data_IF_228990897960
#
_entry.id   IF_228990897960
#
_cell.length_a   1.000
_cell.length_b   1.000
_cell.length_c   1.000
_cell.angle_alpha   90.00
_cell.angle_beta   90.00
_cell.angle_gamma   90.00
#
_symmetry.space_group_name_H-M   'P 1'
#
loop_
_entity.id
_entity.type
_entity.pdbx_description
1 polymer ?
#
# COMPACT_ATOMS: atom_id res chain seq x y z
N UNK A 1 -22.89 29.00 -3.00
CA UNK A 1 -23.45 27.52 -2.77
C UNK A 1 -22.82 26.63 -3.17
N UNK A 2 -21.83 26.01 -3.03
CA UNK A 2 -20.45 25.30 -3.07
C UNK A 2 -20.53 23.84 -2.23
N UNK A 3 -20.76 23.06 -3.77
CA UNK A 3 -20.52 21.28 -3.43
C UNK A 3 -19.06 20.87 -3.45
N UNK A 4 -18.39 20.87 -1.93
CA UNK A 4 -17.48 20.14 -2.23
C UNK A 4 -17.78 18.70 -2.07
N UNK A 5 -17.55 17.82 -3.03
CA UNK A 5 -17.32 16.46 -2.98
C UNK A 5 -16.02 15.99 -2.45
N UNK A 6 -16.61 15.37 -1.06
CA UNK A 6 -15.18 14.63 -0.73
C UNK A 6 -14.95 13.57 -1.59
N UNK A 7 -13.78 13.49 -2.03
CA UNK A 7 -13.35 12.22 -2.84
C UNK A 7 -12.72 11.29 -1.77
N UNK A 8 -13.35 10.34 -2.09
CA UNK A 8 -13.06 8.53 -0.59
C UNK A 8 -12.53 8.03 -1.76
N UNK A 9 -11.33 7.57 -1.37
CA UNK A 9 -10.71 6.61 -2.11
C UNK A 9 -11.46 5.02 -2.80
N UNK A 10 -12.31 5.27 -3.67
CA UNK A 10 -12.72 4.19 -4.07
C UNK A 10 -11.54 3.18 -4.58
N UNK A 11 -11.56 2.32 -3.75
CA UNK A 11 -10.35 1.04 -4.29
C UNK A 11 -11.08 0.61 -5.22
N UNK A 12 -10.49 0.71 -6.31
CA UNK A 12 -11.45 0.35 -7.72
C UNK A 12 -11.52 -1.33 -7.21
N UNK A 13 -12.43 -1.80 -7.34
CA UNK A 13 -13.88 -2.84 -7.49
C UNK A 13 -13.48 -3.54 -8.99
N UNK A 14 -12.54 -4.06 -9.55
CA UNK A 14 -12.57 -4.57 -11.87
C UNK A 14 -13.57 -5.57 -11.13
N UNK A 15 -14.74 -5.66 -11.40
CA UNK A 15 -15.45 -7.10 -11.36
C UNK A 15 -15.64 -7.48 -12.57
N UNK A 16 -14.62 -8.67 -13.35
CA UNK A 16 -14.44 -8.99 -14.75
C UNK A 16 -16.22 -9.92 -14.38
N UNK A 17 -16.85 -9.31 -15.81
CA UNK A 17 -17.88 -9.96 -16.38
C UNK A 17 -17.38 -10.83 -17.58
N UNK A 18 -17.71 -12.05 -17.31
CA UNK A 18 -16.88 -12.88 -18.26
C UNK A 18 -18.74 -13.04 -19.22
N UNK A 19 -18.43 -12.51 -20.25
CA UNK A 19 -19.47 -12.85 -21.60
C UNK A 19 -19.35 -13.81 -22.63
N UNK A 20 -19.90 -15.49 -22.61
CA UNK A 20 -19.35 -16.33 -23.53
C UNK A 20 -20.15 -15.99 -24.94
N UNK A 21 -19.82 -15.55 -25.75
CA UNK A 21 -20.37 -16.43 -27.27
C UNK A 21 -19.34 -17.02 -28.22
N UNK A 22 -19.90 -17.86 -29.18
CA UNK A 22 -19.38 -19.46 -29.29
C UNK A 22 -19.02 -19.20 -30.86
N UNK A 23 -17.93 -19.59 -31.15
CA UNK A 23 -17.82 -20.47 -32.36
C UNK A 23 -17.52 -19.72 -33.93
N UNK A 24 -16.60 -19.03 -35.08
CA UNK A 24 -16.88 -19.86 -36.27
C UNK A 24 -15.52 -20.21 -36.75
N UNK A 25 -15.26 -21.26 -37.07
CA UNK A 25 -13.90 -22.10 -37.57
C UNK A 25 -13.77 -21.39 -39.19
N UNK A 26 -12.18 -21.96 -39.39
CA UNK A 26 -11.91 -22.01 -40.49
C UNK A 26 -11.29 -20.69 -41.29
N UNK A 27 -9.87 -20.87 -41.54
CA UNK A 27 -8.94 -21.16 -42.60
C UNK A 27 -7.10 -21.15 -42.57
N UNK A 28 -6.57 -21.91 -42.76
CA UNK A 28 -5.49 -22.05 -43.25
C UNK A 28 -4.54 -21.20 -44.37
N UNK A 29 -3.58 -20.24 -43.36
CA UNK A 29 -2.25 -20.12 -44.37
C UNK A 29 -1.87 -20.16 -43.55
N UNK A 30 -0.39 -21.27 -44.31
CA UNK A 30 0.80 -20.86 -43.88
C UNK A 30 1.76 -19.86 -44.58
N UNK A 31 2.47 -18.98 -43.29
CA UNK A 31 3.65 -17.94 -43.91
C UNK A 31 4.59 -18.33 -43.32
N UNK A 32 5.86 -18.14 -43.33
CA UNK A 32 7.04 -18.69 -42.94
C UNK A 32 7.65 -17.51 -41.61
N UNK A 33 7.97 -18.71 -40.53
CA UNK A 33 8.57 -18.52 -39.01
C UNK A 33 9.54 -17.21 -39.31
N UNK A 34 9.61 -15.78 -38.85
CA UNK A 34 10.65 -15.09 -38.42
C UNK A 34 11.08 -16.02 -37.19
N UNK A 35 12.69 -16.17 -36.80
CA UNK A 35 13.77 -16.60 -36.08
C UNK A 35 13.04 -16.37 -34.58
N UNK A 36 12.67 -17.24 -33.81
CA UNK A 36 12.69 -16.67 -32.49
C UNK A 36 14.11 -16.69 -31.99
N UNK A 37 13.60 -15.32 -31.21
CA UNK A 37 15.11 -14.74 -30.59
C UNK A 37 13.95 -15.48 -29.01
N UNK A 38 14.48 -16.06 -28.48
CA UNK A 38 13.76 -16.47 -27.31
C UNK A 38 14.44 -15.27 -26.19
N UNK A 39 13.63 -14.70 -26.00
CA UNK A 39 14.00 -13.79 -24.42
C UNK A 39 14.31 -14.22 -23.61
N UNK A 40 14.93 -14.57 -22.70
CA UNK A 40 15.52 -15.49 -21.72
C UNK A 40 14.35 -14.58 -20.65
N UNK A 41 13.91 -15.70 -20.25
CA UNK A 41 12.54 -15.62 -19.34
C UNK A 41 13.78 -15.73 -18.06
N UNK A 42 14.47 -15.32 -17.82
CA UNK A 42 15.64 -15.49 -16.28
C UNK A 42 15.35 -14.75 -14.93
N UNK A 43 14.43 -13.69 -14.93
CA UNK A 43 14.51 -12.99 -13.76
C UNK A 43 13.54 -13.63 -12.81
N UNK A 44 12.71 -14.49 -12.79
CA UNK A 44 11.87 -14.71 -11.08
C UNK A 44 12.46 -15.37 -10.10
N UNK A 45 13.52 -16.40 -10.87
CA UNK A 45 13.62 -17.39 -10.11
C UNK A 45 15.22 -17.06 -9.30
N UNK A 46 16.20 -15.89 -10.06
CA UNK A 46 17.30 -15.97 -9.43
C UNK A 46 16.91 -14.63 -7.92
N UNK A 47 15.93 -13.26 -8.23
CA UNK A 47 14.93 -12.78 -6.70
C UNK A 47 15.16 -13.74 -6.13
N UNK A 48 13.92 -14.52 -6.08
CA UNK A 48 13.41 -15.75 -5.19
C UNK A 48 14.94 -15.91 -4.14
N UNK A 49 15.97 -16.89 -4.80
CA UNK A 49 17.22 -17.36 -4.60
C UNK A 49 17.95 -16.23 -3.47
N UNK A 50 17.51 -15.19 -3.64
CA UNK A 50 18.67 -13.76 -3.50
C UNK A 50 18.12 -13.63 -1.97
N UNK A 51 16.59 -13.46 -1.66
CA UNK A 51 15.66 -13.31 -0.07
C UNK A 51 15.97 -14.70 0.79
N UNK A 52 16.71 -16.08 0.55
CA UNK A 52 17.05 -17.04 1.03
C UNK A 52 18.62 -16.95 1.60
N UNK A 53 19.18 -16.28 0.65
CA UNK A 53 20.49 -15.51 1.30
C UNK A 53 20.71 -14.48 1.74
N UNK A 54 19.71 -13.65 2.39
CA UNK A 54 19.15 -12.15 2.76
C UNK A 54 20.52 -12.34 4.26
N UNK A 55 21.00 -11.21 4.49
CA UNK A 55 22.20 -11.23 5.42
C UNK A 55 21.67 -9.48 6.37
N UNK A 56 21.95 -9.78 7.21
CA UNK A 56 21.50 -8.22 8.24
C UNK A 56 22.32 -7.21 7.73
N UNK A 57 21.87 -6.13 7.25
CA UNK A 57 22.83 -4.76 7.08
C UNK A 57 22.66 -4.82 5.24
N UNK A 58 22.18 -5.90 4.45
CA UNK A 58 21.71 -5.67 2.97
C UNK A 58 21.15 -4.73 3.10
N UNK A 59 21.41 -3.48 2.08
CA UNK A 59 20.32 -1.79 2.30
C UNK A 59 20.28 -1.68 0.72
N UNK A 60 19.47 -1.02 0.42
CA UNK A 60 18.80 -0.42 -0.86
C UNK A 60 18.63 1.14 -0.03
N UNK A 61 19.22 2.51 -0.87
CA UNK A 61 18.72 3.52 -0.85
C UNK A 61 18.19 3.76 -1.96
N UNK A 62 17.03 4.87 -1.80
CA UNK A 62 16.33 5.69 -3.20
C UNK A 62 16.20 6.95 -2.41
N UNK A 63 16.49 7.91 -3.91
CA UNK A 63 15.78 9.37 -3.39
C UNK A 63 14.22 9.02 -4.00
N UNK A 64 13.06 10.07 -3.33
CA UNK A 64 12.35 10.05 -3.88
C UNK A 64 11.42 11.43 -3.96
N UNK A 65 10.80 11.68 -4.88
CA UNK A 65 9.96 13.19 -5.16
C UNK A 65 8.85 12.75 -4.82
N UNK A 66 7.81 13.50 -4.45
CA UNK A 66 6.17 13.29 -4.71
C UNK A 66 5.85 15.32 -4.80
N UNK A 67 4.85 14.78 -5.85
CA UNK A 67 4.30 16.78 -6.41
C UNK A 67 3.11 16.45 -6.41
N UNK A 68 2.31 17.48 -6.16
CA UNK A 68 0.95 17.08 -6.18
C UNK A 68 0.68 18.76 -6.43
N UNK A 69 0.51 18.96 -7.99
CA UNK A 69 -0.01 19.92 -8.05
C UNK A 69 -1.30 21.08 -7.63
N UNK A 70 -1.81 22.16 -8.05
CA UNK A 70 -2.95 22.94 -7.29
C UNK A 70 -4.01 22.13 -8.26
N UNK A 71 -5.35 22.15 -7.23
CA UNK A 71 -6.17 21.67 -7.65
C UNK A 71 -6.87 22.30 -9.00
N UNK A 72 -7.41 21.44 -10.02
CA UNK A 72 -7.39 22.15 -11.69
C UNK A 72 -9.14 22.73 -11.52
N UNK A 73 -9.74 22.86 -10.42
CA UNK A 73 -11.18 23.17 -10.37
C UNK A 73 -11.39 24.35 -9.82
N UNK A 74 -10.39 25.77 -9.55
CA UNK A 74 -10.22 27.01 -9.23
C UNK A 74 -9.94 27.28 -7.85
N UNK A 75 -9.72 26.32 -6.98
CA UNK A 75 -9.23 26.31 -5.74
C UNK A 75 -7.27 26.64 -5.76
N UNK A 76 -7.34 28.18 -5.53
CA UNK A 76 -6.16 28.55 -5.63
C UNK A 76 -5.17 28.16 -4.90
N UNK A 77 -4.96 26.79 -4.87
CA UNK A 77 -3.66 25.88 -3.91
C UNK A 77 -2.73 25.89 -4.53
N UNK A 78 -1.69 26.44 -4.07
CA UNK A 78 -0.52 26.12 -4.14
C UNK A 78 0.55 24.59 -4.59
N UNK A 79 1.29 24.25 -5.48
CA UNK A 79 1.65 22.53 -5.74
C UNK A 79 2.48 22.63 -4.25
N UNK A 80 1.99 21.60 -3.69
CA UNK A 80 2.84 20.56 -2.38
C UNK A 80 3.86 19.67 -2.77
N UNK A 81 5.18 19.76 -2.53
CA UNK A 81 6.16 18.43 -2.91
C UNK A 81 6.57 17.83 -1.49
N UNK A 82 7.18 16.73 -1.31
CA UNK A 82 7.80 15.81 -0.58
C UNK A 82 8.90 15.48 -1.46
N UNK A 83 9.92 15.33 -0.66
CA UNK A 83 10.94 13.99 -0.96
C UNK A 83 12.17 14.14 0.15
N UNK A 84 12.90 13.03 -0.38
CA UNK A 84 14.03 13.05 0.61
C UNK A 84 14.44 11.53 0.07
N UNK A 85 15.33 10.99 1.17
CA UNK A 85 15.60 9.30 0.89
C UNK A 85 14.40 8.45 1.68
N UNK A 86 14.38 7.22 0.81
CA UNK A 86 13.84 6.15 1.58
C UNK A 86 14.60 5.06 1.39
N UNK A 87 14.96 4.23 2.48
CA UNK A 87 15.91 3.35 3.03
C UNK A 87 14.95 1.88 3.06
N UNK A 88 15.71 0.61 3.15
CA UNK A 88 15.34 -0.64 3.28
C UNK A 88 16.33 -1.47 3.65
N UNK A 89 16.49 -1.76 4.59
CA UNK A 89 17.40 -2.68 5.87
C UNK A 89 16.80 -3.85 6.35
N UNK A 90 17.51 -4.64 5.72
CA UNK A 90 17.73 -6.33 6.69
C UNK A 90 17.75 -5.69 7.63
N UNK A 91 17.06 -5.97 8.88
CA UNK A 91 17.43 -5.74 10.46
C UNK A 91 17.86 -7.04 11.26
N UNK A 92 17.28 -7.87 10.83
CA UNK A 92 16.98 -9.54 11.03
C UNK A 92 16.63 -10.10 9.97
N UNK A 93 17.56 -11.54 10.52
CA UNK A 93 17.18 -12.68 9.91
C UNK A 93 17.27 -14.39 10.26
N UNK A 94 15.60 -14.50 10.47
CA UNK A 94 15.37 -15.39 11.37
C UNK A 94 14.35 -16.73 10.66
N UNK A 95 15.33 -17.65 9.40
CA UNK A 95 14.61 -18.07 8.69
C UNK A 95 13.28 -18.36 9.04
N UNK A 96 11.88 -18.81 8.30
CA UNK A 96 12.25 -18.33 7.18
C UNK A 96 11.98 -16.82 6.83
N UNK A 97 11.91 -16.24 8.12
CA UNK A 97 11.32 -14.85 7.78
C UNK A 97 13.10 -13.43 7.67
N UNK A 98 12.69 -12.75 7.16
CA UNK A 98 13.75 -11.46 7.09
C UNK A 98 13.02 -10.40 7.66
N UNK A 99 13.46 -9.80 8.55
CA UNK A 99 12.66 -8.41 8.63
C UNK A 99 13.51 -7.17 8.20
N UNK A 100 12.55 -6.43 7.74
CA UNK A 100 13.06 -5.36 6.72
C UNK A 100 12.57 -4.03 7.49
N UNK A 101 13.53 -3.28 7.60
CA UNK A 101 12.89 -1.77 8.44
C UNK A 101 13.10 -0.44 7.07
N UNK A 102 12.22 -0.20 6.91
CA UNK A 102 11.25 0.92 6.02
C UNK A 102 11.60 2.67 6.58
N UNK A 103 12.56 3.34 6.34
CA UNK A 103 12.65 4.72 6.72
C UNK A 103 12.66 5.58 5.79
N UNK A 104 11.72 6.52 5.75
CA UNK A 104 11.85 7.88 5.02
C UNK A 104 12.81 9.04 5.97
N UNK A 105 13.41 9.78 5.07
CA UNK A 105 14.11 10.35 5.61
C UNK A 105 14.56 11.90 5.43
N UNK A 106 14.65 13.17 5.11
CA UNK A 106 15.15 14.04 4.40
C UNK A 106 16.81 13.67 4.03
N UNK A 107 17.36 14.85 3.27
CA UNK A 107 18.17 14.45 2.78
C UNK A 107 19.78 14.63 3.63
N UNK A 108 19.35 15.04 4.62
CA UNK A 108 20.16 14.89 5.73
C UNK A 108 20.35 13.63 7.13
N UNK A 109 19.08 12.79 6.64
CA UNK A 109 19.14 11.30 7.29
C UNK A 109 18.40 11.60 8.50
N UNK A 110 17.43 12.98 8.80
CA UNK A 110 16.43 13.02 9.73
C UNK A 110 15.07 12.46 9.30
N UNK A 111 14.98 12.01 10.15
CA UNK A 111 13.14 11.46 9.93
C UNK A 111 12.24 12.72 9.16
N UNK A 112 11.35 12.47 8.56
CA UNK A 112 10.72 13.62 7.72
C UNK A 112 9.16 14.16 8.66
N UNK A 113 9.60 15.51 8.71
CA UNK A 113 8.43 16.18 9.75
C UNK A 113 7.19 15.80 9.64
N UNK A 114 6.23 15.04 8.54
CA UNK A 114 5.52 14.33 8.64
C UNK A 114 4.74 13.42 9.58
N UNK A 115 3.76 13.05 10.18
CA UNK A 115 2.92 12.52 10.90
C UNK A 115 3.07 10.91 10.15
N UNK A 116 3.11 10.64 9.12
CA UNK A 116 2.61 8.95 8.03
C UNK A 116 3.86 9.18 7.98
N UNK A 117 4.79 9.82 7.92
CA UNK A 117 6.56 9.34 7.41
C UNK A 117 7.12 9.37 8.20
N UNK A 118 7.20 9.84 9.48
CA UNK A 118 8.04 10.08 10.41
C UNK A 118 8.63 9.14 11.36
N UNK A 119 8.13 7.80 11.03
CA UNK A 119 8.36 6.45 11.92
C UNK A 119 9.03 5.65 10.69
N UNK A 120 10.02 4.64 11.59
CA UNK A 120 10.62 3.36 11.00
C UNK A 120 9.47 2.62 10.84
N UNK A 121 9.31 2.00 9.89
CA UNK A 121 8.03 0.81 9.75
C UNK A 121 8.77 -0.54 9.53
N UNK A 122 8.41 -1.62 9.96
CA UNK A 122 8.72 -3.10 9.73
C UNK A 122 8.08 -3.90 9.26
N UNK A 123 8.77 -4.62 8.28
CA UNK A 123 8.51 -5.54 7.32
C UNK A 123 8.96 -7.17 7.92
N UNK A 124 8.33 -8.21 8.11
CA UNK A 124 8.37 -8.95 8.01
C UNK A 124 7.82 -10.12 6.33
N UNK A 125 8.93 -10.47 5.89
CA UNK A 125 9.11 -11.13 4.42
C UNK A 125 8.90 -12.58 5.01
N UNK A 126 8.58 -13.06 4.01
CA UNK A 126 8.70 -14.81 4.23
C UNK A 126 9.79 -14.92 3.15
N UNK A 127 11.01 -15.59 3.18
CA UNK A 127 11.77 -15.91 2.05
C UNK A 127 11.85 -17.92 1.15
N UNK A 128 11.02 -18.62 1.85
CA UNK A 128 10.74 -19.42 1.51
C UNK A 128 9.74 -20.11 0.92
N UNK A 129 8.95 -19.01 0.08
CA UNK A 129 7.65 -19.58 -0.11
C UNK A 129 8.07 -20.59 -1.61
N UNK A 130 6.41 -21.06 -2.11
CA UNK A 130 7.12 -21.66 -3.19
C UNK A 130 5.58 -21.33 -4.01
N UNK A 131 4.77 -20.70 -3.76
CA UNK A 131 3.95 -20.05 -4.23
C UNK A 131 4.46 -19.06 -5.34
N UNK A 132 3.93 -19.21 -6.83
CA UNK A 132 4.63 -18.40 -8.19
C UNK A 132 3.90 -16.88 -7.57
N UNK A 133 4.54 -16.12 -7.88
CA UNK A 133 4.77 -14.41 -7.64
C UNK A 133 5.01 -13.84 -8.73
N UNK A 134 4.94 -14.15 -10.14
CA UNK A 134 4.92 -13.82 -11.18
C UNK A 134 3.96 -12.45 -11.22
N UNK A 135 4.10 -11.25 -11.53
CA UNK A 135 3.73 -10.43 -11.27
C UNK A 135 3.76 -9.83 -12.40
N UNK A 136 3.37 -9.52 -14.33
CA UNK A 136 4.18 -8.89 -15.41
C UNK A 136 4.32 -7.59 -15.25
N UNK A 137 5.22 -7.30 -15.35
CA UNK A 137 5.31 -5.48 -15.27
C UNK A 137 4.08 -4.96 -16.46
N UNK A 138 3.95 -3.83 -15.91
CA UNK A 138 2.97 -3.29 -16.87
C UNK A 138 3.90 -2.45 -18.16
N UNK A 139 3.00 -2.40 -19.13
CA UNK A 139 3.45 -1.66 -20.23
C UNK A 139 4.28 -2.30 -21.15
N UNK A 140 5.04 -1.15 -22.10
CA UNK A 140 5.82 -1.78 -23.29
C UNK A 140 7.38 -1.89 -22.53
N UNK A 141 7.94 -2.77 -23.19
CA UNK A 141 9.25 -3.15 -22.59
C UNK A 141 10.57 -2.72 -23.48
N UNK A 142 11.38 -2.22 -23.07
CA UNK A 142 12.64 -1.55 -23.69
C UNK A 142 13.97 -2.09 -22.97
N UNK A 143 15.13 -2.14 -23.49
CA UNK A 143 16.14 -2.62 -22.89
C UNK A 143 16.76 -1.11 -22.93
N UNK A 144 17.57 -1.06 -21.50
CA UNK A 144 18.33 0.53 -21.50
C UNK A 144 19.24 -0.26 -20.34
N UNK A 145 20.27 1.12 -20.47
CA UNK A 145 21.76 0.78 -19.82
C UNK A 145 22.08 2.28 -19.15
N UNK A 146 21.14 2.17 -17.85
CA UNK A 146 21.29 3.22 -16.97
C UNK A 146 22.36 2.89 -15.95
N UNK A 147 23.13 4.09 -15.88
CA UNK A 147 23.96 4.46 -14.79
C UNK A 147 23.35 5.04 -13.38
N UNK A 148 23.97 4.34 -12.49
CA UNK A 148 23.12 4.47 -10.64
C UNK A 148 23.63 3.63 -9.93
N UNK A 149 24.50 4.56 -8.68
CA UNK A 149 24.65 3.99 -7.54
C UNK A 149 26.30 3.77 -7.73
N UNK A 150 27.01 4.46 -8.40
CA UNK A 150 28.56 4.21 -8.87
C UNK A 150 28.35 3.27 -10.34
N UNK A 151 27.89 2.62 -10.30
CA UNK A 151 27.39 1.42 -11.81
C UNK A 151 26.87 1.44 -12.78
N UNK A 152 26.68 1.09 -13.94
CA UNK A 152 26.14 0.75 -15.26
C UNK A 152 25.24 -0.33 -15.26
N UNK A 153 24.13 -0.62 -15.27
CA UNK A 153 22.94 -1.64 -15.25
C UNK A 153 22.69 -2.15 -17.01
N UNK A 154 22.69 -3.16 -16.90
CA UNK A 154 21.81 -3.95 -17.74
C UNK A 154 20.25 -3.73 -17.54
N UNK A 155 19.32 -3.55 -17.87
CA UNK A 155 17.99 -3.30 -17.45
C UNK A 155 17.24 -3.18 -18.48
N UNK A 156 15.57 -2.92 -17.93
CA UNK A 156 14.73 -3.38 -18.72
C UNK A 156 13.79 -2.45 -18.37
N UNK A 157 13.43 -1.43 -19.22
CA UNK A 157 12.71 -0.28 -19.30
C UNK A 157 10.50 -0.77 -19.31
N UNK A 158 9.98 -0.50 -18.52
CA UNK A 158 8.55 -0.53 -18.96
C UNK A 158 7.58 0.78 -18.81
N UNK A 159 6.83 0.85 -19.78
CA UNK A 159 6.68 2.29 -19.93
C UNK A 159 4.74 2.04 -20.16
N UNK A 160 4.16 2.22 -19.22
CA UNK A 160 2.54 2.07 -19.64
C UNK A 160 1.86 3.64 -19.37
N UNK A 161 1.32 3.82 -20.64
CA UNK A 161 0.87 5.44 -20.35
C UNK A 161 -0.61 5.22 -20.70
N UNK A 162 -1.96 5.44 -19.43
CA UNK A 162 -2.96 5.35 -19.56
C UNK A 162 -3.43 6.99 -19.65
N UNK A 163 -2.96 7.82 -19.94
CA UNK A 163 -3.76 8.95 -20.08
C UNK A 163 -4.48 9.36 -20.84
N UNK A 164 -4.90 8.75 -22.07
CA UNK A 164 -5.97 8.36 -23.28
C UNK A 164 -6.99 7.73 -22.10
N UNK A 165 -7.18 7.57 -21.29
CA UNK A 165 -8.07 6.73 -20.51
C UNK A 165 -7.93 7.70 -19.17
N UNK A 166 -7.91 8.90 -19.13
CA UNK A 166 -7.48 9.66 -17.95
C UNK A 166 -6.95 8.86 -16.35
N UNK A 167 -6.05 7.47 -16.82
CA UNK A 167 -5.06 6.91 -16.31
C UNK A 167 -3.51 7.74 -15.99
N UNK A 168 -2.92 7.21 -15.19
CA UNK A 168 -1.69 7.96 -15.10
C UNK A 168 -0.48 7.42 -16.03
N UNK A 169 0.31 7.87 -16.70
CA UNK A 169 1.71 7.59 -17.51
C UNK A 169 2.79 7.16 -16.36
N UNK A 170 3.29 6.04 -16.54
CA UNK A 170 4.07 5.37 -15.32
C UNK A 170 5.06 5.07 -16.00
N UNK A 171 6.27 4.63 -15.38
CA UNK A 171 7.80 4.41 -16.25
C UNK A 171 8.63 3.74 -15.06
N UNK A 172 8.84 1.94 -15.38
CA UNK A 172 9.99 1.61 -14.14
C UNK A 172 10.90 1.02 -15.06
N UNK A 173 12.11 1.27 -14.48
CA UNK A 173 13.65 0.56 -15.02
C UNK A 173 13.92 -0.78 -13.87
N UNK A 174 13.96 -1.72 -14.21
CA UNK A 174 14.86 -2.86 -13.87
C UNK A 174 15.98 -3.76 -13.73
N UNK A 175 16.80 -3.79 -13.09
CA UNK A 175 18.16 -4.54 -13.39
C UNK A 175 17.78 -5.66 -14.04
N UNK A 176 18.29 -6.36 -15.37
CA UNK A 176 17.95 -7.38 -15.60
C UNK A 176 18.32 -8.80 -14.78
N UNK A 177 18.85 -8.80 -13.79
CA UNK A 177 19.89 -9.05 -12.73
C UNK A 177 19.45 -8.44 -11.79
N UNK A 178 18.66 -8.68 -10.05
CA UNK A 178 18.50 -8.11 -9.46
C UNK A 178 19.94 -7.62 -8.33
N UNK A 179 20.04 -8.83 -8.04
CA UNK A 179 21.51 -8.65 -7.43
C UNK A 179 21.64 -8.79 -6.13
N UNK A 180 22.37 -7.78 -5.89
CA UNK A 180 22.21 -6.65 -4.30
C UNK A 180 20.73 -6.23 -4.09
N UNK A 181 20.02 -5.51 -5.16
CA UNK A 181 18.74 -5.07 -5.31
C UNK A 181 17.37 -6.01 -5.00
N UNK A 182 18.01 -7.02 -4.21
CA UNK A 182 16.64 -7.90 -4.44
C UNK A 182 15.27 -7.68 -3.64
N UNK A 183 15.59 -6.56 -2.78
CA UNK A 183 14.48 -6.00 -1.76
C UNK A 183 13.68 -5.11 -2.77
N UNK A 184 13.93 -4.80 -4.06
CA UNK A 184 12.65 -4.40 -4.48
C UNK A 184 13.02 -4.72 -6.45
N UNK A 185 13.20 -6.03 -6.34
CA UNK A 185 12.97 -7.03 -7.54
C UNK A 185 14.32 -5.89 -8.33
N UNK A 186 14.83 -5.64 -8.17
CA UNK A 186 16.39 -4.69 -9.25
C UNK A 186 15.92 -3.47 -9.44
N UNK A 187 14.23 -2.78 -8.60
CA UNK A 187 14.64 -1.43 -9.05
C UNK A 187 15.75 -0.91 -9.12
N UNK A 188 15.93 0.12 -10.33
CA UNK A 188 16.53 0.88 -9.98
C UNK A 188 15.92 2.83 -10.32
N UNK A 189 14.66 2.62 -10.96
CA UNK A 189 14.39 4.00 -11.44
C UNK A 189 12.33 3.48 -11.58
N UNK A 190 11.52 4.40 -10.79
CA UNK A 190 10.35 4.18 -10.98
C UNK A 190 9.76 5.65 -11.07
N UNK A 191 8.79 5.93 -12.10
CA UNK A 191 8.01 7.25 -11.74
C UNK A 191 6.31 7.23 -12.11
N UNK A 192 5.82 7.77 -11.58
CA UNK A 192 4.28 7.93 -12.30
C UNK A 192 3.67 9.20 -12.00
N UNK A 193 3.22 9.61 -13.18
CA UNK A 193 2.38 10.71 -13.24
C UNK A 193 0.95 11.15 -13.55
N UNK A 194 0.27 11.47 -12.72
CA UNK A 194 -1.14 11.70 -13.00
C UNK A 194 -1.56 12.72 -13.37
N UNK A 195 -2.69 12.95 -14.22
CA UNK A 195 -3.09 14.02 -15.06
C UNK A 195 -4.45 14.01 -15.43
N UNK A 196 -4.91 15.08 -15.73
CA UNK A 196 -6.65 14.87 -16.08
C UNK A 196 -7.42 15.56 -14.89
N UNK A 197 -8.43 15.32 -14.60
CA UNK A 197 -9.61 15.58 -13.57
C UNK A 197 -9.13 14.92 -12.40
N UNK A 198 -7.87 14.17 -11.84
CA UNK A 198 -7.15 13.84 -11.61
C UNK A 198 -6.02 14.68 -10.26
N UNK A 199 -5.95 14.96 -9.10
CA UNK A 199 -4.84 15.89 -8.33
C UNK A 199 -3.60 15.82 -9.25
N UNK A 200 -3.32 16.74 -10.34
CA UNK A 200 -2.19 16.66 -11.46
C UNK A 200 -0.95 16.62 -10.29
N UNK A 201 -0.32 15.54 -10.77
CA UNK A 201 1.19 15.59 -9.85
C UNK A 201 1.73 14.67 -10.15
N UNK A 202 3.05 13.93 -9.79
CA UNK A 202 3.41 12.25 -9.91
C UNK A 202 4.86 12.04 -8.26
N UNK A 203 4.99 11.19 -8.54
CA UNK A 203 6.09 10.64 -7.16
C UNK A 203 7.39 10.08 -8.73
N UNK A 204 8.06 9.97 -7.47
CA UNK A 204 9.91 9.33 -8.54
C UNK A 204 10.53 8.94 -7.27
N UNK A 205 11.16 7.27 -7.98
CA UNK A 205 11.95 6.87 -7.00
C UNK A 205 13.40 6.76 -8.28
N UNK A 206 14.20 6.93 -7.50
CA UNK A 206 15.99 6.81 -8.45
C UNK A 206 16.66 6.30 -7.23
N UNK A 207 17.61 4.82 -7.38
CA UNK A 207 18.52 4.06 -7.12
C UNK A 207 19.78 5.05 -6.39
N UNK A 208 19.76 5.51 -4.86
CA UNK A 208 21.28 6.43 -4.93
C UNK A 208 22.53 5.31 -4.49
N UNK A 209 22.20 4.38 -3.48
CA UNK A 209 23.23 3.24 -3.06
C UNK A 209 22.34 2.08 -2.63
N UNK A 210 23.32 0.93 -2.76
CA UNK A 210 22.79 -0.16 -2.17
C UNK A 210 24.36 -0.62 -1.43
N UNK A 211 24.10 -1.62 -0.36
CA UNK A 211 25.14 -2.55 0.37
C UNK A 211 24.70 -3.73 0.33
N UNK A 212 25.57 -4.69 0.40
CA UNK A 212 25.62 -6.09 0.79
C UNK A 212 25.88 -5.76 2.66
N UNK A 213 25.18 -6.44 3.81
CA UNK A 213 25.17 -6.94 5.09
C UNK A 213 26.11 -7.98 5.24
N UNK A 214 26.77 -8.52 6.02
CA UNK A 214 27.25 -9.25 6.70
C UNK A 214 26.68 -10.32 6.93
N UNK A 215 27.09 -11.72 6.40
CA UNK A 215 26.92 -13.06 6.81
C UNK A 215 26.79 -13.12 8.58
N UNK A 216 26.28 -13.59 9.42
CA UNK A 216 26.10 -13.82 10.81
C UNK A 216 26.05 -12.75 11.42
N UNK A 217 25.51 -11.74 11.25
CA UNK A 217 24.99 -10.84 12.17
C UNK A 217 24.23 -11.20 12.88
N UNK A 218 23.81 -11.33 14.32
CA UNK A 218 22.78 -11.69 15.04
C UNK A 218 22.41 -10.07 15.41
N UNK A 219 21.15 -10.02 14.71
CA UNK A 219 20.21 -9.24 15.38
C UNK A 219 18.64 -9.63 16.12
N UNK A 220 18.51 -8.85 17.04
CA UNK A 220 16.96 -9.11 17.81
C UNK A 220 15.82 -8.86 16.88
N UNK A 221 14.98 -9.59 16.76
CA UNK A 221 13.97 -10.08 15.57
C UNK A 221 13.08 -8.82 16.22
N UNK A 222 12.87 -8.02 15.10
CA UNK A 222 12.33 -6.59 15.70
C UNK A 222 10.60 -6.76 15.96
N UNK A 223 9.84 -6.09 17.23
CA UNK A 223 8.42 -6.16 17.34
C UNK A 223 7.65 -5.39 16.22
N UNK A 224 6.52 -5.98 16.09
CA UNK A 224 5.46 -5.32 15.30
C UNK A 224 4.63 -4.04 15.21
N UNK A 225 5.30 -3.64 16.14
CA UNK A 225 4.63 -1.75 16.82
C UNK A 225 4.49 -0.77 15.88
N UNK A 226 4.67 -1.08 14.60
CA UNK A 226 4.48 -0.31 13.37
C UNK A 226 4.50 -0.52 12.18
N UNK A 227 3.78 -1.43 11.86
CA UNK A 227 3.71 -2.96 10.87
C UNK A 227 2.80 -1.42 9.77
N UNK A 228 3.90 -1.85 8.45
CA UNK A 228 3.58 -1.40 7.00
C UNK A 228 2.00 -2.13 6.55
N UNK A 229 1.79 -3.69 7.36
CA UNK A 229 1.13 -4.74 7.05
C UNK A 229 1.21 -5.75 7.14
N UNK A 230 2.13 -6.36 6.46
CA UNK A 230 3.13 -7.45 7.25
C UNK A 230 2.96 -8.12 7.97
N UNK A 231 2.39 -9.41 8.34
CA UNK A 231 2.44 -9.80 9.98
C UNK A 231 1.26 -9.58 10.68
N UNK A 232 0.47 -8.67 10.58
CA UNK A 232 -0.43 -7.84 10.79
C UNK A 232 -1.70 -8.14 10.36
N UNK A 233 -2.94 -8.00 11.21
CA UNK A 233 -4.17 -8.34 11.10
C UNK A 233 -5.15 -7.01 11.59
N UNK A 234 -6.51 -6.53 11.02
CA UNK A 234 -7.69 -6.53 11.74
C UNK A 234 -9.00 -6.88 11.41
N UNK A 235 -9.66 -6.44 12.16
CA UNK A 235 -10.74 -7.09 11.98
C UNK A 235 -12.27 -5.64 11.59
N UNK A 236 -12.54 -5.75 11.10
CA UNK A 236 -13.70 -4.66 10.97
C UNK A 236 -15.35 -5.40 11.00
N UNK A 237 -16.27 -4.80 11.88
CA UNK A 237 -17.38 -4.51 11.97
C UNK A 237 -18.19 -4.16 11.09
N UNK A 238 -19.34 -4.55 10.06
CA UNK A 238 -20.01 -4.26 9.04
C UNK A 238 -21.88 -4.13 9.03
N UNK A 239 -21.76 -3.16 9.20
CA UNK A 239 -23.27 -2.89 10.22
C UNK A 239 -23.87 -2.10 8.32
N UNK A 240 -24.01 -2.91 7.77
CA UNK A 240 -24.85 -3.00 6.17
C UNK A 240 -25.51 -3.69 5.90
N UNK A 241 -26.64 -3.40 6.11
CA UNK A 241 -28.05 -4.66 5.71
C UNK A 241 -28.52 -5.19 6.93
N UNK A 242 -29.66 -6.38 6.83
CA UNK A 242 -30.37 -6.71 8.00
C UNK A 242 -29.62 -7.66 8.97
N UNK A 243 -28.29 -7.79 8.52
CA UNK A 243 -27.01 -8.90 9.30
C UNK A 243 -25.96 -8.50 9.41
N UNK A 244 -25.36 -7.73 10.66
CA UNK A 244 -23.90 -7.30 10.92
C UNK A 244 -22.92 -8.47 10.71
N UNK A 245 -21.95 -7.96 10.20
CA UNK A 245 -21.04 -8.78 9.66
C UNK A 245 -19.31 -8.94 10.65
N UNK A 246 -18.64 -9.15 10.86
CA UNK A 246 -17.00 -8.95 10.59
C UNK A 246 -16.10 -9.55 9.98
N UNK A 247 -15.47 -8.94 8.81
CA UNK A 247 -14.22 -9.41 8.43
C UNK A 247 -13.19 -8.86 8.61
N UNK A 248 -12.39 -9.59 8.25
CA UNK A 248 -10.83 -9.77 8.63
C UNK A 248 -10.19 -9.52 7.37
N UNK A 249 -9.00 -7.91 7.82
CA UNK A 249 -8.08 -8.01 6.47
C UNK A 249 -6.80 -8.42 7.37
N UNK A 250 -6.30 -9.33 6.33
CA UNK A 250 -4.47 -10.14 6.55
C UNK A 250 -3.73 -9.26 5.50
N UNK A 251 -2.31 -9.51 6.47
CA UNK A 251 -1.08 -8.94 5.48
C UNK A 251 -0.19 -9.92 5.82
N UNK A 252 0.67 -10.04 4.36
CA UNK A 252 1.67 -10.98 4.31
C UNK A 252 2.30 -10.71 3.57
N UNK A 253 4.10 -10.70 3.65
CA UNK A 253 5.03 -10.41 2.58
C UNK A 253 5.69 -11.76 2.42
N UNK A 254 5.78 -11.76 1.06
CA UNK A 254 6.57 -13.06 0.33
C UNK A 254 7.74 -12.54 -0.50
N UNK A 255 8.84 -12.61 -0.82
CA UNK A 255 9.59 -12.07 -1.21
C UNK A 255 10.05 -11.39 -2.12
N UNK A 256 9.54 -10.08 -1.08
CA UNK A 256 9.31 -8.81 -1.63
C UNK A 256 8.27 -8.29 -2.53
N UNK A 257 7.11 -9.10 -2.05
CA UNK A 257 5.16 -9.09 -2.47
C UNK A 257 4.68 -8.95 -1.50
N UNK A 258 3.39 -8.20 -1.45
CA UNK A 258 2.70 -7.80 -0.43
C UNK A 258 1.30 -8.41 -0.86
N UNK A 259 0.84 -9.45 0.33
CA UNK A 259 -0.23 -10.17 -0.31
C UNK A 259 -1.50 -9.38 0.81
N UNK A 260 -2.43 -9.05 0.48
CA UNK A 260 -3.80 -8.79 1.32
C UNK A 260 -4.82 -9.39 1.03
N UNK A 261 -5.09 -10.61 2.21
CA UNK A 261 -6.84 -10.81 2.17
C UNK A 261 -7.33 -10.99 2.81
N UNK A 262 -8.75 -10.57 2.48
CA UNK A 262 -9.67 -10.23 2.92
C UNK A 262 -11.12 -11.15 3.16
N UNK A 263 -11.77 -11.48 4.42
CA UNK A 263 -13.18 -12.38 4.16
C UNK A 263 -13.88 -11.84 5.06
N UNK A 264 -14.87 -12.96 5.61
CA UNK A 264 -15.80 -13.06 7.03
C UNK A 264 -15.35 -14.28 7.98
N UNK A 265 -15.14 -13.29 8.88
CA UNK A 265 -14.52 -14.01 10.03
C UNK A 265 -15.69 -15.33 10.17
N UNK A 266 -15.15 -16.45 10.87
CA UNK A 266 -15.62 -17.80 11.75
C UNK A 266 -14.67 -17.45 12.70
N UNK A 267 -15.60 -17.27 13.94
CA UNK A 267 -15.21 -17.21 15.37
C UNK A 267 -14.24 -18.01 15.70
N UNK A 268 -14.07 -19.32 15.01
CA UNK A 268 -12.64 -20.36 15.53
C UNK A 268 -11.92 -20.43 14.05
N UNK A 269 -12.00 -19.43 13.40
CA UNK A 269 -10.76 -19.09 12.15
C UNK A 269 -9.35 -18.71 12.51
N UNK A 270 -8.26 -19.74 12.58
CA UNK A 270 -6.97 -19.09 12.83
C UNK A 270 -6.67 -17.68 11.98
N UNK A 271 -5.93 -16.41 12.61
CA UNK A 271 -5.73 -15.46 12.08
C UNK A 271 -4.87 -15.70 10.88
N UNK A 272 -5.68 -15.11 9.55
CA UNK A 272 -4.33 -15.52 8.91
C UNK A 272 -4.14 -16.27 8.10
N UNK A 273 -4.79 -17.54 8.07
CA UNK A 273 -3.90 -18.47 7.39
C UNK A 273 -4.12 -18.68 5.94
N UNK A 274 -4.91 -18.13 4.99
CA UNK A 274 -5.01 -18.69 3.54
C UNK A 274 -4.68 -16.89 2.83
N UNK A 275 -3.60 -16.95 1.92
CA UNK A 275 -3.33 -15.77 1.28
C UNK A 275 -3.62 -16.40 -0.42
N UNK A 276 -4.09 -17.36 -0.53
CA UNK A 276 -4.46 -18.23 -2.10
C UNK A 276 -5.33 -17.40 -3.18
N UNK A 277 -5.71 -16.41 -2.81
CA UNK A 277 -6.35 -15.72 -3.55
C UNK A 277 -6.19 -14.43 -3.51
N UNK A 278 -4.93 -13.99 -2.78
CA UNK A 278 -4.71 -12.36 -2.08
C UNK A 278 -3.64 -12.54 -3.83
N UNK A 279 -3.98 -11.21 -4.55
CA UNK A 279 -3.48 -10.49 -5.31
C UNK A 279 -1.77 -10.02 -5.03
N UNK A 280 -0.95 -10.63 -5.20
CA UNK A 280 0.78 -9.91 -4.92
C UNK A 280 1.05 -8.74 -5.59
N UNK A 281 1.63 -7.52 -4.66
CA UNK A 281 1.38 -6.45 -5.17
C UNK A 281 3.20 -5.78 -4.69
N UNK A 282 4.19 -5.53 -5.72
CA UNK A 282 5.33 -5.50 -5.76
C UNK A 282 5.40 -4.28 -4.30
N UNK A 283 6.94 -4.77 -3.54
CA UNK A 283 6.94 -3.71 -2.14
C UNK A 283 7.13 -2.56 -2.98
N UNK A 284 7.96 -1.96 -4.02
CA UNK A 284 8.74 -1.24 -4.76
C UNK A 284 7.11 -0.27 -5.16
N UNK A 285 6.22 -0.58 -5.48
CA UNK A 285 4.86 0.01 -5.42
C UNK A 285 4.24 0.69 -4.48
N UNK A 286 3.97 0.22 -3.29
CA UNK A 286 3.25 0.43 -2.32
C UNK A 286 4.36 1.85 -1.44
N UNK A 287 5.84 1.56 -1.37
CA UNK A 287 6.85 2.21 -1.15
C UNK A 287 6.71 3.68 -1.88
N UNK A 288 6.31 3.82 -2.91
CA UNK A 288 6.06 4.98 -4.19
C UNK A 288 5.09 5.44 -3.65
N UNK A 289 4.05 4.79 -3.38
CA UNK A 289 2.33 5.20 -3.32
C UNK A 289 2.44 5.82 -2.13
N UNK A 290 3.22 6.05 -1.14
CA UNK A 290 3.23 6.35 -0.15
C UNK A 290 3.39 7.97 0.27
N UNK A 291 4.44 8.48 -0.58
CA UNK A 291 4.67 9.87 -0.11
C UNK A 291 3.67 10.65 -0.82
N UNK A 292 2.51 10.09 -2.10
CA UNK A 292 2.07 10.72 -2.92
C UNK A 292 0.88 10.34 -2.12
N UNK A 293 0.21 9.51 -1.58
CA UNK A 293 -0.91 9.37 -0.59
C UNK A 293 -0.80 10.27 0.37
N UNK A 294 0.22 10.39 1.26
CA UNK A 294 0.54 11.63 2.17
C UNK A 294 -0.05 13.00 1.59
N UNK A 295 0.67 13.55 0.53
CA UNK A 295 0.51 14.46 0.08
C UNK A 295 -1.11 15.06 -0.31
N UNK A 296 -1.67 13.84 -1.20
CA UNK A 296 -3.33 13.61 -1.37
C UNK A 296 -4.26 13.53 -0.79
N UNK A 297 -3.93 12.91 0.82
CA UNK A 297 -5.07 13.25 1.36
C UNK A 297 -4.63 14.19 2.75
N UNK A 298 -3.85 14.84 2.49
CA UNK A 298 -3.65 16.58 3.10
C UNK A 298 -2.67 15.94 4.77
N UNK A 299 -2.54 17.06 5.39
CA UNK A 299 -2.12 16.75 7.04
C UNK A 299 -3.05 15.44 7.93
N UNK A 300 -2.46 14.81 8.85
CA UNK A 300 -2.95 14.31 10.12
C UNK A 300 -3.33 15.04 11.30
N UNK A 301 -4.73 15.07 12.58
CA UNK A 301 -5.46 14.19 11.56
C UNK A 301 -5.95 15.14 10.27
N UNK A 302 -7.04 14.64 9.63
CA UNK A 302 -8.14 15.36 8.35
C UNK A 302 -8.57 16.50 9.51
N UNK A 303 -8.86 17.62 8.06
CA UNK A 303 -8.80 19.01 9.07
C UNK A 303 -10.00 19.05 9.14
N UNK A 304 -11.32 18.15 9.20
CA UNK A 304 -12.57 17.92 9.68
C UNK A 304 -12.44 17.35 10.89
N UNK A 305 -11.13 16.94 10.95
CA UNK A 305 -11.29 15.24 12.43
C UNK A 305 -10.41 16.77 13.25
N UNK A 306 -9.92 17.30 12.68
CA UNK A 306 -8.97 18.28 14.03
C UNK A 306 -9.94 19.13 14.63
N UNK A 307 -11.12 19.44 14.14
CA UNK A 307 -12.20 20.23 14.68
C UNK A 307 -13.20 19.31 15.63
N UNK A 308 -12.99 18.43 15.35
CA UNK A 308 -13.68 17.13 16.02
C UNK A 308 -13.83 17.10 17.85
N UNK A 309 -14.74 16.02 18.22
CA UNK A 309 -14.54 16.25 19.49
C UNK A 309 -14.26 15.05 19.74
N UNK A 310 -13.00 15.68 20.89
CA UNK A 310 -11.92 14.66 21.63
C UNK A 310 -12.91 13.52 22.34
N UNK A 311 -12.49 12.48 22.40
CA UNK A 311 -13.18 11.20 23.08
C UNK A 311 -11.61 10.03 23.44
N UNK A 312 -13.01 8.83 23.75
CA UNK A 312 -12.05 7.68 23.78
C UNK A 312 -12.83 6.67 22.73
N UNK A 313 -11.93 5.87 21.75
CA UNK A 313 -12.69 4.93 21.13
C UNK A 313 -12.07 3.62 21.77
N UNK A 314 -13.08 2.56 21.94
CA UNK A 314 -13.33 1.70 22.64
C UNK A 314 -12.88 0.18 21.71
N UNK A 315 -11.95 -0.66 21.56
CA UNK A 315 -11.97 -1.74 20.76
C UNK A 315 -11.43 -3.13 21.28
N UNK A 316 -12.12 -4.04 21.54
CA UNK A 316 -12.25 -5.14 22.69
C UNK A 316 -11.78 -4.64 23.64
N UNK A 317 -10.22 -4.43 24.59
CA UNK A 317 -9.43 -4.51 25.73
C UNK A 317 -8.87 -3.60 25.13
N UNK A 318 -8.61 -2.41 24.12
CA UNK A 318 -7.73 -1.37 24.20
C UNK A 318 -8.49 -0.66 24.32
N UNK A 319 -8.18 0.84 25.08
CA UNK A 319 -8.88 2.12 24.45
C UNK A 319 -7.49 3.06 23.70
N UNK A 320 -8.41 3.86 22.98
CA UNK A 320 -7.54 5.06 21.79
C UNK A 320 -8.11 6.29 21.99
N UNK A 321 -6.94 7.11 22.29
CA UNK A 321 -7.45 8.62 22.39
C UNK A 321 -8.38 8.77 20.78
N UNK A 322 -9.11 9.76 20.94
CA UNK A 322 -9.97 9.60 19.18
C UNK A 322 -10.31 11.02 18.99
N UNK A 323 -11.06 11.28 17.76
CA UNK A 323 -11.14 12.50 17.41
C UNK A 323 -12.89 12.34 16.80
N UNK A 324 -13.92 12.55 16.94
CA UNK A 324 -15.28 12.61 16.02
C UNK A 324 -15.59 13.45 15.64
N UNK A 325 -15.80 13.42 14.54
CA UNK A 325 -16.50 14.50 13.57
C UNK A 325 -17.62 14.19 13.31
N UNK A 326 -18.96 15.11 13.21
CA UNK A 326 -20.16 14.63 12.78
C UNK A 326 -20.47 15.74 11.48
N UNK A 327 -21.26 15.19 10.70
CA UNK A 327 -21.39 16.23 9.69
C UNK A 327 -23.05 15.92 9.36
N UNK A 328 -23.75 16.77 9.16
CA UNK A 328 -25.56 16.66 8.70
C UNK A 328 -25.33 17.69 6.61
N UNK A 329 -26.33 16.46 6.43
CA UNK A 329 -25.92 16.44 4.80
C UNK A 329 -27.37 16.27 4.84
N UNK A 330 -27.75 16.69 3.23
CA UNK A 330 -29.42 16.97 2.79
C UNK A 330 -29.05 16.19 1.71
N UNK A 331 -29.59 14.49 1.21
CA UNK A 331 -29.24 13.58 0.56
C UNK A 331 -30.60 13.63 -0.20
N UNK A 332 -30.70 13.89 -1.07
CA UNK A 332 -32.41 13.17 -2.13
C UNK A 332 -33.75 13.95 -0.83
N UNK A 333 -33.79 14.65 -0.52
CA UNK A 333 -34.45 15.56 0.75
C UNK A 333 -34.46 14.85 1.41
N UNK A 334 -33.44 13.88 2.13
CA UNK A 334 -33.37 13.41 3.32
C UNK A 334 -32.56 13.66 4.34
N UNK A 335 -32.82 14.06 5.53
CA UNK A 335 -31.37 14.42 6.13
C UNK A 335 -30.79 13.64 6.85
N UNK A 336 -29.66 13.69 6.56
CA UNK A 336 -28.10 12.40 6.91
C UNK A 336 -27.06 12.67 8.02
N UNK A 337 -26.77 12.01 8.98
CA UNK A 337 -26.05 12.94 10.15
C UNK A 337 -24.55 11.33 9.97
N UNK A 338 -23.64 11.69 9.17
CA UNK A 338 -22.38 10.87 9.27
C UNK A 338 -21.61 11.24 10.44
N UNK A 339 -21.29 10.05 10.70
CA UNK A 339 -20.01 10.27 11.96
C UNK A 339 -18.58 9.59 11.65
N UNK A 340 -17.94 10.18 11.70
CA UNK A 340 -16.38 9.24 11.53
C UNK A 340 -15.54 9.95 12.69
N UNK A 341 -14.89 8.88 13.35
CA UNK A 341 -14.02 8.69 14.50
C UNK A 341 -12.86 8.39 13.52
N UNK A 342 -11.30 8.97 14.27
CA UNK A 342 -10.26 9.14 13.63
C UNK A 342 -8.92 8.51 14.99
N UNK A 343 -8.21 8.12 15.31
CA UNK A 343 -7.51 8.24 16.28
C UNK A 343 -6.79 9.60 16.50
N UNK A 344 -6.28 9.62 17.38
CA UNK A 344 -6.35 11.69 17.61
C UNK A 344 -4.51 11.38 17.59
N UNK A 345 -3.99 10.39 17.55
CA UNK A 345 -2.54 10.48 17.36
C UNK A 345 -1.84 8.95 16.93
N UNK A 346 -2.03 8.66 15.83
CA UNK A 346 -1.89 7.50 14.72
C UNK A 346 -0.69 6.50 15.08
N UNK A 347 0.16 7.18 15.76
CA UNK A 347 1.64 6.36 16.52
C UNK A 347 1.14 6.21 18.16
N UNK A 348 0.63 6.26 18.85
CA UNK A 348 0.13 6.22 19.72
C UNK A 348 0.26 4.24 20.23
N UNK A 349 0.99 3.86 21.82
CA UNK A 349 0.99 2.93 21.68
C UNK A 349 -0.20 1.74 22.11
N UNK A 350 -1.03 2.63 22.40
CA UNK A 350 -2.74 2.23 22.54
C UNK A 350 -2.44 1.27 20.96
N UNK A 351 -2.09 1.62 19.50
CA UNK A 351 -2.14 1.21 18.31
C UNK A 351 -1.36 0.27 17.99
N UNK A 352 -0.54 -0.10 18.84
CA UNK A 352 0.54 -1.11 18.88
C UNK A 352 -0.20 -2.32 17.76
N UNK A 353 0.63 -2.88 16.61
CA UNK A 353 0.53 -3.97 15.84
C UNK A 353 -1.05 -3.38 14.94
N UNK A 354 -1.64 -2.37 14.86
CA UNK A 354 -2.46 -1.79 13.75
C UNK A 354 -1.45 -1.88 12.52
N UNK A 355 -1.87 -2.01 11.36
CA UNK A 355 -1.41 -1.81 10.42
C UNK A 355 -1.17 -0.44 9.92
N UNK A 356 -0.48 0.08 8.97
CA UNK A 356 0.43 1.58 8.49
C UNK A 356 -1.58 2.06 8.15
N UNK A 357 -1.94 1.25 6.75
CA UNK A 357 -3.26 1.36 6.30
C UNK A 357 -4.18 1.68 7.11
N UNK A 358 -4.86 0.93 8.43
CA UNK A 358 -5.88 1.27 8.82
C UNK A 358 -5.84 2.62 10.23
N UNK A 359 -4.37 2.78 10.26
CA UNK A 359 -3.99 3.83 11.35
C UNK A 359 -4.61 5.47 10.83
N UNK A 360 -4.55 5.47 9.83
CA UNK A 360 -4.78 6.66 8.98
C UNK A 360 -6.53 6.62 8.79
N UNK A 361 -6.73 5.71 8.74
CA UNK A 361 -8.68 6.04 8.22
C UNK A 361 -9.56 5.83 9.25
N UNK A 362 -10.58 6.18 9.00
CA UNK A 362 -12.09 6.04 10.32
C UNK A 362 -11.64 4.62 11.36
N UNK A 363 -11.50 4.98 12.46
CA UNK A 363 -11.90 3.86 13.44
C UNK A 363 -13.29 3.50 13.72
N UNK A 364 -13.62 4.41 13.03
CA UNK A 364 -15.46 3.83 13.10
C UNK A 364 -15.86 4.80 11.93
N UNK A 365 -16.87 4.39 11.29
CA UNK A 365 -17.85 5.56 10.66
C UNK A 365 -19.62 5.05 11.02
N UNK A 366 -20.47 6.03 10.84
CA UNK A 366 -21.73 5.56 10.54
C UNK A 366 -22.54 6.49 9.74
N UNK A 367 -23.42 6.46 9.33
CA UNK A 367 -24.61 6.84 8.64
C UNK A 367 -26.02 6.84 9.15
N UNK A 368 -26.99 7.99 9.89
CA UNK A 368 -28.57 7.77 10.46
C UNK A 368 -29.05 9.49 9.16
N UNK A 369 -30.28 8.25 9.45
CA UNK A 369 -31.03 9.10 8.70
C UNK A 369 -32.03 9.79 9.71
N UNK A 370 -32.37 11.21 9.57
CA UNK A 370 -33.40 11.87 10.24
C UNK A 370 -34.69 11.67 9.82
N UNK A 371 -35.63 11.02 10.79
CA UNK A 371 -37.33 10.38 10.47
C UNK A 371 -37.82 11.64 10.95
N UNK A 372 -39.18 11.30 10.75
CA UNK A 372 -40.15 12.48 11.07
C UNK A 372 -39.97 12.42 12.90
N UNK A 373 -40.33 13.63 13.38
CA UNK A 373 -40.15 14.60 14.66
C UNK A 373 -38.55 14.32 15.11
N UNK A 374 -37.46 14.37 14.54
CA UNK A 374 -36.29 14.61 14.61
C UNK A 374 -35.17 12.70 15.38
N UNK A 375 -36.13 12.16 15.55
CA UNK A 375 -35.59 11.18 16.04
C UNK A 375 -34.47 10.20 14.84
N UNK A 376 -33.32 9.69 14.92
CA UNK A 376 -32.26 9.22 13.84
C UNK A 376 -32.54 7.67 13.56
N UNK A 377 -32.52 6.93 12.68
CA UNK A 377 -32.43 5.86 12.63
C UNK A 377 -31.22 5.14 12.02
N UNK A 378 -30.25 4.18 12.17
CA UNK A 378 -29.05 4.20 11.28
C UNK A 378 -29.44 2.87 9.99
N UNK A 379 -28.82 4.04 9.31
CA UNK A 379 -28.36 3.42 7.75
C UNK A 379 -27.34 2.36 7.86
N UNK A 380 -26.01 2.10 8.83
CA UNK A 380 -25.40 1.29 8.47
C UNK A 380 -24.32 2.29 8.85
N UNK A 381 -22.98 0.90 9.02
CA UNK A 381 -21.78 1.77 9.28
C UNK A 381 -20.25 0.91 9.53
N UNK A 382 -19.29 1.28 9.67
CA UNK A 382 -18.13 0.56 10.22
C UNK A 382 -17.32 0.53 11.25
N UNK A 383 -16.68 -0.74 11.90
CA UNK A 383 -16.53 -0.11 13.17
C UNK A 383 -15.08 -0.62 13.48
N UNK A 384 -14.10 -1.00 13.79
CA UNK A 384 -12.48 -1.56 13.65
C UNK A 384 -12.69 -2.07 15.15
N UNK A 385 -12.88 -3.52 15.02
CA UNK A 385 -13.31 -4.39 16.59
C UNK A 385 -11.57 -4.83 17.25
N UNK A 386 -11.09 -5.32 16.56
CA UNK A 386 -9.74 -6.18 17.17
C UNK A 386 -8.83 -5.85 15.98
N UNK A 387 -7.59 -6.05 16.07
CA UNK A 387 -6.23 -6.01 15.56
C UNK A 387 -4.80 -6.75 16.25
N UNK A 388 -3.90 -7.05 15.65
CA UNK A 388 -3.10 -7.76 15.84
C UNK A 388 -1.88 -8.24 14.56
N UNK A 389 -1.03 -8.76 15.46
CA UNK A 389 0.08 -9.67 14.92
C UNK A 389 -0.30 -10.89 14.81
N UNK A 390 -0.59 -11.79 13.63
CA UNK A 390 -0.32 -13.37 13.49
C UNK A 390 0.88 -14.23 13.24
N UNK A 391 1.89 -13.24 13.46
CA UNK A 391 2.99 -13.60 13.20
C UNK A 391 3.42 -14.51 14.84
N UNK A 392 2.86 -13.98 15.75
CA UNK A 392 3.35 -14.61 17.18
C UNK A 392 2.42 -14.88 17.91
N UNK A 393 1.38 -15.19 17.19
CA UNK A 393 0.17 -16.40 17.69
C UNK A 393 -0.19 -17.58 17.45
N UNK A 394 1.06 -18.24 17.73
CA UNK A 394 1.20 -19.64 17.80
C UNK A 394 2.05 -19.57 19.20
N UNK A 395 1.02 -19.67 20.30
CA UNK A 395 1.35 -20.50 21.41
C UNK A 395 0.65 -21.35 21.66
#
# INVERSE_FOLDING_TARGET
>A
MHMRHSSFPIAALLGAALSFLPGCESTKSSSPSPSDTQAQETTPMQAADAWKRASVGDRVTYSFSATQGPEPRGGGGTARTLGGLLTLEVVAVQQPWVWVRLAYTDEAGKPLAHPRLAQDLVLPVRADTTRPLDVPHAGEASAEKPSSAGRTWEATRYVSDQRPVDGPLSARVYANEPGPLYLTHGLLEASTEASGFHLPGGVKLTLREFREGSAGANASVPALERPLGPGAYYDRRVDVGPSPSVQRVCFAAERGYILRAEGPIDTNAAPCSDFSQATPEPLEEVLMSLPWDVLSSGDWPPATAASGTRGTFTAEDRNVSALTEQRTENVEGTQRVFSDTYAAEPWAPSLAGLPYEARFQSLSNSAERVVAGGKRESEGGTRLVRWGSWLGGQK
#
